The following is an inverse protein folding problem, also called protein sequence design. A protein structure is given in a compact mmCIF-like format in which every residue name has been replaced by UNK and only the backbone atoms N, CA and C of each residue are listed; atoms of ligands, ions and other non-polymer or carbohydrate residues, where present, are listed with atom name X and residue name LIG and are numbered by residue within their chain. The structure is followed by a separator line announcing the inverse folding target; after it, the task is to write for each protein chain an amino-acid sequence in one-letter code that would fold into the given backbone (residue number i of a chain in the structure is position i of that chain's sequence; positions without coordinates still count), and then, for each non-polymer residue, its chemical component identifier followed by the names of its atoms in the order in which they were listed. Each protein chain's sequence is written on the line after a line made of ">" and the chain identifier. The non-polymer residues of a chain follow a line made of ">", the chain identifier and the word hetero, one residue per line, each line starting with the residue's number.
data_IF_211291211899
#
_entry.id   IF_211291211899
#
_cell.length_a   1.000
_cell.length_b   1.000
_cell.length_c   1.000
_cell.angle_alpha   90.00
_cell.angle_beta   90.00
_cell.angle_gamma   90.00
#
_symmetry.space_group_name_H-M   'P 1'
#
loop_
_entity.id
_entity.type
_entity.pdbx_description
1 polymer ?
#
# COMPACT_ATOMS: atom_id res chain seq x y z
N UNK A 1 -1.46 -6.94 -5.44
CA UNK A 1 -1.48 -5.54 -5.13
C UNK A 1 -0.44 -5.62 -3.24
N UNK A 2 0.12 -4.92 -3.32
CA UNK A 2 1.21 -4.98 -1.89
C UNK A 2 1.03 -3.61 -0.98
N UNK A 3 0.55 -4.07 0.02
CA UNK A 3 0.17 -3.00 1.31
C UNK A 3 1.45 -2.52 2.51
N UNK A 4 2.25 -1.91 2.31
CA UNK A 4 3.14 -1.43 2.86
C UNK A 4 2.96 -0.97 4.46
N UNK A 5 3.31 -0.81 5.67
CA UNK A 5 3.30 -0.75 6.56
C UNK A 5 4.51 0.41 7.07
N UNK A 6 4.90 0.75 8.56
CA UNK A 6 5.49 1.02 9.11
C UNK A 6 5.75 0.03 10.60
N UNK A 7 6.71 -0.02 10.61
CA UNK A 7 7.23 -1.12 11.66
C UNK A 7 7.48 -0.49 13.03
N UNK A 8 8.02 0.88 12.79
CA UNK A 8 7.76 1.89 13.89
C UNK A 8 7.10 2.43 14.74
N UNK A 9 5.71 2.31 14.14
CA UNK A 9 4.19 2.20 14.46
C UNK A 9 3.44 1.22 15.33
N UNK A 10 3.35 1.56 16.54
CA UNK A 10 2.50 0.39 17.29
C UNK A 10 1.23 0.61 16.65
N UNK A 11 0.85 -0.64 16.04
CA UNK A 11 -1.16 -0.27 15.76
C UNK A 11 -1.68 -1.54 16.00
N UNK A 12 -2.81 -1.64 17.13
CA UNK A 12 -3.61 -2.68 17.05
C UNK A 12 -3.60 -3.44 15.44
N UNK A 13 -3.95 -4.70 15.84
CA UNK A 13 -4.40 -5.26 14.45
C UNK A 13 -5.82 -5.14 13.98
N UNK A 14 -7.03 -4.39 14.22
CA UNK A 14 -7.92 -3.71 14.25
C UNK A 14 -7.51 -2.63 13.24
N UNK A 15 -7.00 -1.77 13.64
CA UNK A 15 -6.27 -0.27 12.88
C UNK A 15 -5.11 -0.83 12.03
N UNK A 16 -4.65 -1.64 11.57
CA UNK A 16 -3.74 -2.03 10.32
C UNK A 16 -4.99 -2.21 9.54
N UNK A 17 -5.62 -3.26 10.06
CA UNK A 17 -6.44 -3.74 8.60
C UNK A 17 -7.50 -2.96 8.56
N UNK A 18 -7.91 -1.82 8.92
CA UNK A 18 -8.56 -0.39 8.63
C UNK A 18 -7.59 0.07 7.66
N UNK A 19 -6.49 0.54 7.85
CA UNK A 19 -5.50 1.28 7.16
C UNK A 19 -5.03 0.74 6.20
N UNK A 20 -5.00 -0.46 6.13
CA UNK A 20 -4.82 -1.63 4.81
C UNK A 20 -5.98 -1.57 4.07
N UNK A 21 -7.53 -1.43 4.59
CA UNK A 21 -8.31 -1.19 3.66
C UNK A 21 -8.46 -0.04 2.98
N UNK A 22 -8.30 1.01 3.47
CA UNK A 22 -8.24 2.41 3.04
C UNK A 22 -7.51 2.42 1.86
N UNK A 23 -6.15 1.90 2.13
CA UNK A 23 -5.11 1.82 0.94
C UNK A 23 -5.94 0.68 -0.06
N UNK A 24 -6.42 -0.07 0.07
CA UNK A 24 -7.05 -0.89 -1.13
C UNK A 24 -7.91 -0.09 -2.02
N UNK A 25 -8.78 0.34 -0.98
CA UNK A 25 -10.14 1.29 -1.67
C UNK A 25 -9.59 2.21 -2.91
N UNK A 26 -8.65 3.09 -2.19
CA UNK A 26 -8.14 4.37 -2.92
C UNK A 26 -7.14 3.44 -4.16
N UNK A 27 -6.62 2.38 -4.13
CA UNK A 27 -5.57 2.10 -5.27
C UNK A 27 -6.65 1.21 -6.30
N UNK A 28 -7.68 1.13 -5.57
CA UNK A 28 -8.74 0.10 -6.34
C UNK A 28 -9.66 1.38 -7.54
N UNK A 29 -9.95 2.75 -6.90
CA UNK A 29 -10.48 3.72 -7.39
C UNK A 29 -9.49 4.25 -8.15
N UNK A 30 -8.52 4.44 -7.79
CA UNK A 30 -7.47 5.04 -8.85
C UNK A 30 -6.83 4.17 -10.31
N UNK A 31 -6.82 2.79 -10.03
CA UNK A 31 -6.82 1.94 -11.16
C UNK A 31 -8.19 2.10 -11.96
N UNK A 32 -9.37 2.06 -11.50
CA UNK A 32 -10.62 2.77 -12.27
C UNK A 32 -10.49 3.56 -13.30
N UNK A 33 -9.77 4.84 -12.57
CA UNK A 33 -9.87 5.72 -13.25
C UNK A 33 -8.38 5.43 -14.48
N UNK A 34 -7.34 4.81 -14.37
CA UNK A 34 -6.42 5.35 -14.83
C UNK A 34 -5.64 3.85 -15.46
N UNK A 35 -6.30 2.35 -14.62
CA UNK A 35 -5.58 1.49 -15.59
C UNK A 35 -6.72 0.83 -15.27
N UNK A 36 -7.80 0.90 -15.89
CA UNK A 36 -8.99 -0.36 -16.03
C UNK A 36 -8.77 -1.77 -16.33
N UNK A 37 -8.14 -1.70 -17.56
CA UNK A 37 -7.98 -3.34 -17.73
C UNK A 37 -7.13 -3.69 -17.20
N UNK A 38 -6.11 -3.44 -15.86
CA UNK A 38 -4.89 -4.05 -15.09
C UNK A 38 -6.33 -4.13 -13.87
N UNK A 39 -7.03 -3.67 -13.98
CA UNK A 39 -8.15 -3.37 -12.41
C UNK A 39 -9.17 -4.49 -12.95
N UNK A 40 -9.37 -4.83 -13.86
CA UNK A 40 -10.11 -5.85 -14.00
C UNK A 40 -9.43 -7.53 -14.32
N UNK A 41 -7.71 -7.48 -14.83
CA UNK A 41 -7.54 -8.71 -14.86
C UNK A 41 -7.30 -9.09 -13.42
N UNK A 42 -6.34 -8.15 -12.58
CA UNK A 42 -6.55 -8.46 -10.92
C UNK A 42 -7.60 -8.65 -10.20
N UNK A 43 -8.92 -8.38 -10.69
CA UNK A 43 -9.80 -8.66 -10.46
C UNK A 43 -10.48 -10.13 -10.34
N UNK A 44 -10.81 -10.69 -11.49
CA UNK A 44 -10.68 -11.70 -12.26
C UNK A 44 -9.58 -13.07 -11.51
N UNK A 45 -8.16 -12.50 -11.49
CA UNK A 45 -6.92 -13.35 -10.93
C UNK A 45 -7.27 -13.53 -9.38
N UNK A 46 -8.05 -13.02 -8.46
CA UNK A 46 -8.28 -13.18 -7.02
C UNK A 46 -7.95 -12.05 -6.25
N UNK A 47 -7.68 -10.92 -6.60
CA UNK A 47 -7.13 -9.81 -6.13
C UNK A 47 -6.53 -9.96 -5.06
N UNK A 48 -5.05 -10.77 -5.45
CA UNK A 48 -4.19 -10.82 -4.59
C UNK A 48 -3.48 -9.95 -3.42
N UNK A 49 -3.30 -9.75 -2.31
CA UNK A 49 -2.79 -8.69 -1.22
C UNK A 49 -1.57 -9.34 -0.87
N UNK A 50 -0.81 -8.40 -0.50
CA UNK A 50 0.55 -8.96 0.47
C UNK A 50 0.59 -7.89 1.41
N UNK A 51 0.78 -7.98 1.98
CA UNK A 51 1.30 -7.27 3.55
C UNK A 51 2.68 -7.17 4.25
N UNK A 52 3.13 -5.95 3.77
CA UNK A 52 4.83 -5.78 4.41
C UNK A 52 4.92 -4.78 5.13
N UNK A 53 6.26 -4.73 5.54
CA UNK A 53 6.32 -3.65 6.08
C UNK A 53 7.84 -3.06 6.02
N UNK A 54 7.97 -1.44 6.05
CA UNK A 54 9.91 -1.03 6.26
C UNK A 54 9.56 -0.44 7.42
N UNK A 55 11.02 0.12 7.79
CA UNK A 55 11.39 0.64 8.92
C UNK A 55 10.95 1.79 10.04
N UNK A 56 10.96 2.57 9.18
CA UNK A 56 10.32 4.52 9.04
C UNK A 56 9.59 4.96 7.66
N UNK A 57 9.12 5.68 8.15
CA UNK A 57 8.48 6.53 7.30
C UNK A 57 9.20 7.53 6.11
N UNK A 58 10.41 7.79 6.36
CA UNK A 58 11.49 8.29 5.37
C UNK A 58 11.66 6.56 4.16
N UNK A 59 11.96 5.72 4.66
CA UNK A 59 11.74 4.11 3.60
C UNK A 59 10.34 4.02 2.84
N UNK A 60 9.45 4.12 3.62
CA UNK A 60 8.65 4.55 3.01
C UNK A 60 7.83 5.58 2.05
N UNK A 61 8.34 6.87 2.31
CA UNK A 61 8.17 7.56 1.25
C UNK A 61 9.42 7.51 0.51
N UNK A 62 10.24 7.25 0.47
CA UNK A 62 11.06 6.50 -0.72
C UNK A 62 10.58 5.56 -1.61
N UNK A 63 9.81 4.56 -1.03
CA UNK A 63 9.14 3.67 -1.60
C UNK A 63 8.07 3.95 -2.71
N UNK A 64 7.54 4.87 -2.25
CA UNK A 64 6.52 5.64 -2.78
C UNK A 64 7.00 6.43 -4.24
N UNK A 65 8.40 6.78 -3.70
CA UNK A 65 8.71 7.97 -4.79
C UNK A 65 8.89 6.82 -6.09
N UNK A 66 9.74 5.91 -5.92
CA UNK A 66 9.96 4.70 -6.27
C UNK A 66 8.83 4.07 -7.32
N UNK A 67 8.03 3.74 -6.75
CA UNK A 67 6.30 3.35 -7.00
C UNK A 67 6.07 4.33 -8.55
N UNK A 68 5.93 5.78 -8.08
CA UNK A 68 5.56 6.75 -9.01
C UNK A 68 6.67 6.52 -10.15
N UNK A 69 7.93 6.72 -10.05
CA UNK A 69 8.62 6.96 -11.03
C UNK A 69 8.52 5.47 -11.99
N UNK A 70 8.11 4.38 -11.54
CA UNK A 70 7.54 3.14 -12.40
C UNK A 70 6.30 3.17 -12.68
N UNK A 71 5.68 4.68 -12.57
CA UNK A 71 4.15 5.02 -13.18
C UNK A 71 2.95 3.66 -12.50
N UNK A 72 4.17 2.73 -11.53
CA UNK A 72 2.30 2.14 -10.93
C UNK A 72 1.64 2.91 -9.82
N UNK A 73 0.07 2.45 -9.78
CA UNK A 73 -0.60 2.83 -9.34
C UNK A 73 -0.43 2.49 -7.85
N UNK A 74 -0.69 3.64 -6.98
CA UNK A 74 -0.10 3.87 -5.74
C UNK A 74 -0.56 4.90 -4.98
N UNK A 75 -1.10 4.43 -3.51
CA UNK A 75 -1.48 5.74 -2.96
C UNK A 75 -1.10 5.57 -1.16
N UNK A 76 -0.70 6.43 -0.76
CA UNK A 76 -0.27 6.82 0.88
C UNK A 76 -1.31 7.16 1.38
N UNK A 77 -1.44 6.47 2.40
CA UNK A 77 -2.72 6.70 3.59
C UNK A 77 -1.91 7.37 4.73
N UNK A 78 -2.99 8.13 5.14
CA UNK A 78 -2.68 9.09 6.51
C UNK A 78 -4.17 9.29 7.32
N UNK A 79 -3.83 8.65 8.35
CA UNK A 79 -4.91 8.78 9.40
C UNK A 79 -5.31 9.81 9.97
N UNK A 80 -7.06 10.11 9.97
CA UNK A 80 -7.57 11.16 10.29
C UNK A 80 -7.87 11.40 11.80
N UNK A 81 -7.05 10.35 12.18
CA UNK A 81 -6.79 10.95 13.92
C UNK A 81 -7.84 10.78 15.18
N UNK A 82 -8.28 9.91 14.85
CA UNK A 82 -10.06 9.87 15.44
C UNK A 82 -9.55 7.97 16.60
N UNK A 83 -8.24 7.39 16.35
CA UNK A 83 -7.58 6.51 16.82
C UNK A 83 -6.58 6.94 17.87
N UNK A 84 -5.84 5.74 17.63
CA UNK A 84 -4.02 5.49 18.65
C UNK A 84 -3.29 6.59 18.26
N UNK A 85 -3.39 7.04 16.67
CA UNK A 85 -2.69 7.65 16.64
C UNK A 85 -2.91 9.18 16.28
N UNK A 86 -1.37 10.11 16.11
CA UNK A 86 -2.19 11.42 15.58
C UNK A 86 -2.63 11.96 13.98
N UNK A 87 -3.62 12.75 14.22
CA UNK A 87 -4.07 13.02 12.62
C UNK A 87 -2.85 13.26 11.79
N UNK A 88 -2.89 12.73 10.63
CA UNK A 88 -2.00 13.14 9.51
C UNK A 88 -1.18 11.88 9.42
N UNK A 89 -0.62 11.24 10.74
CA UNK A 89 -0.03 10.25 10.64
C UNK A 89 0.16 9.13 9.09
N UNK A 90 1.32 8.89 8.40
CA UNK A 90 0.94 7.97 7.44
C UNK A 90 1.20 6.79 7.86
N UNK A 91 0.78 5.87 7.33
CA UNK A 91 0.44 4.46 8.02
C UNK A 91 0.81 3.35 6.75
N UNK A 92 -0.08 3.47 5.64
CA UNK A 92 0.25 2.05 4.28
C UNK A 92 0.35 2.89 3.37
N UNK A 93 1.62 2.33 2.86
CA UNK A 93 1.10 2.34 1.13
C UNK A 93 0.46 1.42 0.67
N UNK A 94 -0.18 1.96 -0.32
CA UNK A 94 -0.45 0.64 -1.35
C UNK A 94 0.08 0.66 -2.56
N UNK A 95 0.74 -0.36 -3.37
CA UNK A 95 1.00 -0.48 -4.76
C UNK A 95 0.54 -1.18 -5.35
N UNK A 96 0.06 -0.82 -6.44
CA UNK A 96 -0.78 -1.57 -7.26
C UNK A 96 -2.52 -1.44 -7.40
N UNK A 97 -3.14 -2.29 -8.25
CA UNK A 97 -3.09 -3.40 -8.97
C UNK A 97 -1.71 -2.98 -10.20
N UNK A 98 -0.58 -3.83 -10.48
CA UNK A 98 -0.02 -3.23 -11.19
C UNK A 98 1.12 -5.07 -12.28
N UNK A 99 1.78 -4.87 -12.79
CA UNK A 99 2.80 -5.90 -13.22
C UNK A 99 3.54 -6.84 -11.76
N UNK A 100 3.38 -7.70 -11.83
CA UNK A 100 4.33 -8.55 -10.58
C UNK A 100 6.14 -7.85 -11.18
N UNK A 101 6.01 -8.17 -12.23
CA UNK A 101 7.86 -7.84 -12.70
C UNK A 101 8.50 -6.53 -11.95
N UNK A 102 7.25 -5.19 -12.07
CA UNK A 102 7.39 -3.58 -11.70
C UNK A 102 7.32 -3.34 -10.26
N UNK A 103 6.45 -4.45 -9.41
CA UNK A 103 5.91 -4.39 -8.04
C UNK A 103 6.96 -5.25 -7.32
N UNK A 104 7.31 -6.19 -8.02
CA UNK A 104 8.39 -7.27 -7.43
C UNK A 104 9.47 -6.23 -6.69
N UNK A 105 10.63 -6.11 -7.48
CA UNK A 105 11.74 -5.29 -7.51
C UNK A 105 11.49 -4.37 -6.55
N UNK A 106 10.66 -3.83 -6.19
CA UNK A 106 10.57 -2.78 -5.08
C UNK A 106 10.45 -3.31 -3.63
N UNK A 107 9.43 -4.40 -3.41
CA UNK A 107 8.91 -5.07 -2.72
C UNK A 107 9.32 -6.26 -2.03
N UNK A 108 9.59 -6.92 -2.64
CA UNK A 108 10.21 -8.37 -2.35
C UNK A 108 11.24 -8.73 -1.44
N UNK A 109 11.80 -7.62 -1.25
CA UNK A 109 13.06 -7.35 0.54
C UNK A 109 12.18 -7.54 1.42
N UNK A 110 11.23 -7.13 1.54
CA UNK A 110 10.59 -6.44 2.52
C UNK A 110 9.88 -7.86 3.31
N UNK A 111 10.28 -7.32 4.82
CA UNK A 111 9.10 -8.34 5.55
C UNK A 111 8.08 -8.64 5.82
N UNK A 112 7.85 -9.49 5.66
CA UNK A 112 5.50 -9.67 5.59
C UNK A 112 5.54 -9.45 7.30
N UNK A 113 4.49 -8.74 7.29
CA UNK A 113 3.63 -8.39 8.86
C UNK A 113 3.31 -9.87 9.30
N UNK A 114 3.61 -9.88 10.93
CA UNK A 114 3.10 -11.01 11.36
C UNK A 114 2.20 -10.99 12.31
#
# INVERSE_FOLDING_TARGET
>A
MVLVTRSDLILSRGKLAAQCGHAVAECVLKAKREEPRMLKRYMRDGARKIVCETSDLESLRRLFGDARVCGLVCYMVTDAGHTEIPAGTVTVLGIGPGPRSEIDPLTSSLPLVK
#
